data_IF_336080402412
#
_entry.id   IF_336080402412
#
_cell.length_a   1.000
_cell.length_b   1.000
_cell.length_c   1.000
_cell.angle_alpha   90.00
_cell.angle_beta   90.00
_cell.angle_gamma   90.00
#
_symmetry.space_group_name_H-M   'P 1'
#
loop_
_entity.id
_entity.type
_entity.pdbx_description
1 polymer ?
#
# COMPACT_ATOMS: atom_id res chain seq x y z
N UNK A 1 -11.57 -9.71 -7.48
CA UNK A 1 -10.30 -9.58 -8.23
C UNK A 1 -10.54 -8.87 -9.61
N UNK A 2 -9.69 -7.75 -10.19
CA UNK A 2 -10.07 -7.21 -11.00
C UNK A 2 -11.00 -5.87 -10.75
N UNK A 3 -11.77 -5.95 -9.61
CA UNK A 3 -12.76 -4.81 -9.70
C UNK A 3 -12.31 -3.49 -9.91
N UNK A 4 -13.48 -2.55 -10.91
CA UNK A 4 -13.43 -1.59 -10.83
C UNK A 4 -14.20 -0.79 -9.33
N UNK A 5 -12.92 -0.23 -8.10
CA UNK A 5 -13.39 0.57 -7.26
C UNK A 5 -13.53 1.75 -7.47
N UNK A 6 -12.99 2.38 -8.27
CA UNK A 6 -12.87 3.92 -9.15
C UNK A 6 -14.07 5.09 -8.27
N UNK A 7 -13.58 5.57 -6.99
CA UNK A 7 -14.53 6.56 -6.72
C UNK A 7 -15.81 5.78 -5.68
N UNK A 8 -15.43 4.96 -5.62
CA UNK A 8 -16.19 3.86 -4.82
C UNK A 8 -16.58 4.27 -3.16
N UNK A 9 -17.44 4.48 -2.74
CA UNK A 9 -17.30 4.81 -1.13
C UNK A 9 -17.26 3.83 -0.38
N UNK A 10 -16.01 3.25 0.20
CA UNK A 10 -15.85 2.83 1.10
C UNK A 10 -15.50 2.26 2.34
N UNK A 11 -15.96 3.67 2.87
CA UNK A 11 -15.68 4.07 4.29
C UNK A 11 -15.94 3.06 5.06
N UNK A 12 -15.24 2.94 6.14
CA UNK A 12 -15.52 2.03 7.41
C UNK A 12 -16.08 0.23 6.23
N UNK A 13 -16.00 0.12 5.27
CA UNK A 13 -16.17 -1.45 4.92
C UNK A 13 -15.15 -2.36 5.55
N UNK A 14 -15.62 -3.13 5.58
CA UNK A 14 -15.04 -4.32 6.18
C UNK A 14 -14.78 -5.01 4.91
N UNK A 15 -13.31 -5.17 4.46
CA UNK A 15 -12.73 -5.53 3.16
C UNK A 15 -11.57 -6.69 3.93
N UNK A 16 -11.77 -7.09 5.14
CA UNK A 16 -10.09 -7.96 5.45
C UNK A 16 -10.52 -9.13 4.79
N UNK A 17 -9.79 -10.12 4.39
CA UNK A 17 -9.67 -11.04 3.57
C UNK A 17 -9.88 -11.22 2.33
N UNK A 18 -10.28 -9.80 1.47
CA UNK A 18 -10.83 -9.46 0.40
C UNK A 18 -9.61 -9.61 -0.76
N UNK A 19 -9.80 -10.38 -1.72
CA UNK A 19 -8.92 -10.40 -3.13
C UNK A 19 -9.03 -9.06 -4.04
N UNK A 20 -8.17 -8.09 -3.49
CA UNK A 20 -8.13 -7.11 -4.58
C UNK A 20 -7.43 -7.04 -5.08
N UNK A 21 -6.84 -7.93 -5.74
CA UNK A 21 -5.70 -7.83 -6.28
C UNK A 21 -6.31 -7.43 -7.85
N UNK A 22 -5.09 -6.41 -8.72
CA UNK A 22 -5.88 -5.69 -9.75
C UNK A 22 -6.77 -4.64 -9.66
N UNK A 23 -7.11 -4.58 -8.51
CA UNK A 23 -8.42 -3.87 -8.56
C UNK A 23 -8.15 -2.41 -8.69
N UNK A 24 -8.87 -1.44 -9.13
CA UNK A 24 -8.68 0.15 -9.50
C UNK A 24 -9.39 0.51 -8.05
N UNK A 25 -8.97 1.37 -7.19
CA UNK A 25 -9.35 1.90 -5.89
C UNK A 25 -8.74 3.56 -6.18
N UNK A 26 -9.06 4.03 -7.18
CA UNK A 26 -8.58 5.03 -7.23
C UNK A 26 -9.65 6.04 -7.16
N UNK A 27 -9.26 7.53 -6.46
CA UNK A 27 -10.20 7.71 -5.90
C UNK A 27 -11.20 7.10 -4.71
N UNK A 28 -11.12 6.41 -4.62
CA UNK A 28 -12.05 5.16 -3.71
C UNK A 28 -11.87 6.41 -2.58
N UNK A 29 -12.87 6.21 -1.13
CA UNK A 29 -13.11 6.50 -0.02
C UNK A 29 -12.76 5.30 0.77
N UNK A 30 -11.24 5.01 1.19
CA UNK A 30 -10.95 4.25 2.01
C UNK A 30 -10.91 4.36 3.60
N UNK A 31 -11.14 5.70 4.08
CA UNK A 31 -11.23 6.40 5.04
C UNK A 31 -12.04 5.31 6.37
N UNK A 32 -11.59 4.73 7.30
CA UNK A 32 -11.59 3.54 8.25
C UNK A 32 -11.90 2.23 8.19
N UNK A 33 -11.51 1.96 6.89
CA UNK A 33 -11.69 0.63 6.19
C UNK A 33 -10.95 -0.06 6.66
N UNK A 34 -11.33 -1.37 6.53
CA UNK A 34 -10.51 -2.82 7.37
C UNK A 34 -10.18 -3.57 6.08
N UNK A 35 -8.52 -2.98 5.86
CA UNK A 35 -8.15 -4.05 4.48
C UNK A 35 -6.78 -5.22 5.31
N UNK A 36 -7.33 -5.71 6.21
CA UNK A 36 -6.19 -6.54 7.20
C UNK A 36 -6.68 -8.02 6.61
N UNK A 37 -4.73 -8.63 5.98
CA UNK A 37 -4.97 -9.48 4.94
C UNK A 37 -5.79 -9.77 3.80
N UNK A 38 -5.77 -8.50 3.13
CA UNK A 38 -6.67 -8.65 1.78
C UNK A 38 -5.50 -8.90 0.83
N UNK A 39 -5.83 -9.03 -0.31
CA UNK A 39 -4.91 -9.41 -1.31
C UNK A 39 -4.57 -7.74 -2.45
N UNK A 40 -3.64 -6.95 -1.86
CA UNK A 40 -3.78 -5.63 -2.96
C UNK A 40 -3.01 -5.80 -4.21
N UNK A 41 -2.23 -6.92 -4.45
CA UNK A 41 -1.44 -7.02 -5.32
C UNK A 41 -1.52 -6.42 -7.08
N UNK A 42 -1.00 -5.16 -7.44
CA UNK A 42 -1.10 -4.45 -8.69
C UNK A 42 -2.93 -3.58 -9.02
N UNK A 43 -3.01 -3.65 -7.44
CA UNK A 43 -4.11 -2.37 -7.18
C UNK A 43 -3.38 -1.10 -7.34
N UNK A 44 -4.34 -0.42 -7.91
CA UNK A 44 -4.35 1.25 -7.64
C UNK A 44 -4.87 1.68 -6.55
N UNK A 45 -3.48 2.06 -5.54
CA UNK A 45 -4.13 2.81 -4.20
C UNK A 45 -4.44 4.50 -4.40
N UNK A 46 -5.04 4.84 -3.74
CA UNK A 46 -5.59 6.23 -3.95
C UNK A 46 -4.81 6.73 -2.75
N UNK A 47 -3.90 7.56 -3.36
CA UNK A 47 -3.15 8.87 -2.94
C UNK A 47 -3.87 9.83 -2.04
N UNK A 48 -5.42 10.06 -2.26
CA UNK A 48 -5.46 11.03 -1.60
C UNK A 48 -6.02 11.15 -0.16
N UNK A 49 -6.33 11.89 0.76
CA UNK A 49 -6.91 11.83 1.98
C UNK A 49 -7.72 10.80 2.41
N UNK A 50 -8.66 10.04 1.82
CA UNK A 50 -9.50 9.78 1.59
C UNK A 50 -9.68 8.24 2.07
N UNK A 51 -7.90 7.73 2.49
CA UNK A 51 -7.26 6.99 2.74
C UNK A 51 -7.23 7.05 4.65
N UNK A 52 -7.19 7.74 4.93
CA UNK A 52 -6.85 7.70 6.33
C UNK A 52 -7.70 7.24 7.13
N UNK A 53 -6.94 6.71 8.45
CA UNK A 53 -7.40 5.93 9.40
C UNK A 53 -7.74 4.01 8.78
N UNK A 54 -7.22 3.89 7.63
CA UNK A 54 -7.31 2.59 7.07
C UNK A 54 -6.44 1.47 7.67
N UNK A 55 -7.01 0.74 8.23
CA UNK A 55 -6.82 -0.46 9.18
C UNK A 55 -5.80 -1.45 7.92
N UNK A 56 -4.34 -2.70 8.45
CA UNK A 56 -4.20 -3.18 7.28
C UNK A 56 -3.15 -3.48 8.61
N UNK A 57 -2.31 -4.84 8.41
CA UNK A 57 -1.70 -5.92 8.90
C UNK A 57 -0.17 -5.61 8.37
N UNK A 58 0.58 -5.97 8.97
CA UNK A 58 2.07 -6.12 8.76
C UNK A 58 2.50 -6.02 7.47
N UNK A 59 2.16 -6.84 6.76
CA UNK A 59 2.19 -7.36 5.39
C UNK A 59 2.02 -6.22 4.46
N UNK A 60 0.65 -6.11 4.31
CA UNK A 60 0.21 -4.80 3.80
C UNK A 60 1.42 -3.26 3.82
N UNK A 61 1.17 -2.96 5.10
CA UNK A 61 2.35 -2.13 5.64
C UNK A 61 3.67 -2.12 5.12
N UNK A 62 4.32 -3.31 5.10
CA UNK A 62 5.26 -3.23 4.62
C UNK A 62 5.19 -3.38 2.89
N UNK A 63 4.28 -3.95 2.39
CA UNK A 63 4.30 -3.34 0.92
C UNK A 63 4.48 -2.26 0.99
N UNK A 64 3.48 -1.83 1.13
CA UNK A 64 3.13 0.34 1.04
C UNK A 64 4.82 0.70 1.72
N UNK A 65 5.35 0.45 2.04
CA UNK A 65 6.78 0.92 2.53
C UNK A 65 7.89 0.58 1.80
N UNK A 66 7.79 -0.57 0.93
CA UNK A 66 8.73 -0.98 -0.16
C UNK A 66 7.98 -0.03 -1.75
N UNK A 67 7.20 0.09 -1.67
CA UNK A 67 6.79 1.40 -2.62
C UNK A 67 7.43 2.25 -2.27
N UNK A 68 7.25 2.99 -1.55
CA UNK A 68 8.18 4.43 -0.92
C UNK A 68 9.14 4.30 -1.15
N UNK A 69 9.82 2.89 -0.59
CA UNK A 69 11.76 2.50 -0.86
C UNK A 69 12.37 3.03 -2.16
N UNK A 70 10.87 2.36 -2.93
CA UNK A 70 11.08 2.26 -4.76
C UNK A 70 11.21 3.45 -5.31
N UNK A 71 10.92 4.45 -4.82
CA UNK A 71 10.68 5.65 -5.43
C UNK A 71 11.78 6.67 -5.61
N UNK A 72 12.63 7.40 -7.27
CA UNK A 72 13.52 8.00 -6.86
C UNK A 72 13.25 8.96 -6.60
N UNK A 73 13.88 9.73 -5.53
CA UNK A 73 13.81 11.40 -5.37
C UNK A 73 15.03 11.60 -4.47
N UNK A 74 15.48 12.48 -4.85
CA UNK A 74 16.78 13.04 -4.27
C UNK A 74 16.72 13.70 -2.91
N UNK A 75 15.89 14.36 -2.46
CA UNK A 75 15.09 14.78 -1.37
C UNK A 75 15.90 14.25 -0.14
N UNK A 76 17.05 14.88 0.88
CA UNK A 76 17.89 14.29 2.28
C UNK A 76 16.71 14.05 2.95
N UNK A 77 15.46 14.33 3.18
CA UNK A 77 14.61 14.32 4.17
C UNK A 77 14.14 12.89 3.43
N UNK A 78 13.58 12.82 2.64
CA UNK A 78 13.33 11.62 1.77
C UNK A 78 14.57 10.29 2.26
N UNK A 79 15.29 10.92 1.72
CA UNK A 79 16.79 9.66 1.85
C UNK A 79 16.48 9.17 3.13
N UNK A 80 16.75 10.04 4.08
CA UNK A 80 16.76 9.65 5.61
C UNK A 80 15.52 9.00 6.41
N UNK A 81 14.16 9.30 5.76
CA UNK A 81 13.35 8.65 5.92
C UNK A 81 13.00 7.05 5.31
N UNK A 82 13.95 6.75 4.64
CA UNK A 82 13.82 5.64 3.65
C UNK A 82 15.33 4.46 4.17
N UNK A 83 16.05 5.40 4.70
CA UNK A 83 16.91 4.69 5.10
C UNK A 83 16.61 3.69 6.81
N UNK A 84 15.44 4.77 7.28
CA UNK A 84 14.59 4.38 8.95
C UNK A 84 14.44 3.43 8.89
N UNK A 85 13.60 3.24 7.29
CA UNK A 85 12.39 2.29 7.09
C UNK A 85 12.60 0.89 6.37
N UNK A 86 13.88 1.32 5.61
CA UNK A 86 14.26 0.42 4.75
C UNK A 86 14.52 -1.67 5.37
N UNK A 87 14.69 -1.61 6.53
CA UNK A 87 14.68 -3.28 6.90
C UNK A 87 13.43 -3.68 6.85
N UNK A 88 12.16 -2.66 7.12
CA UNK A 88 10.52 -3.25 7.31
C UNK A 88 10.59 -3.61 6.11
N UNK A 89 10.91 -2.05 5.05
CA UNK A 89 10.41 -2.65 3.38
C UNK A 89 10.78 -3.80 3.00
N UNK A 90 11.66 -4.60 3.53
CA UNK A 90 12.51 -5.73 2.42
C UNK A 90 11.84 -6.76 3.40
N UNK A 91 10.91 -6.76 4.80
CA UNK A 91 10.43 -7.86 4.71
C UNK A 91 8.43 -8.43 3.48
N UNK A 92 8.51 -7.40 2.98
CA UNK A 92 7.40 -7.45 1.95
C UNK A 92 7.61 -8.38 0.99
N UNK A 93 6.54 -9.36 0.59
CA UNK A 93 6.43 -10.32 -0.81
C UNK A 93 6.85 -9.18 -1.91
N UNK A 94 6.86 -8.02 -1.90
CA UNK A 94 7.23 -7.38 -3.26
C UNK A 94 8.37 -6.72 -3.13
N UNK A 95 9.01 -6.85 -2.41
CA UNK A 95 10.42 -6.59 -2.11
C UNK A 95 11.57 -6.91 -3.12
N UNK A 96 11.68 -7.94 -3.77
CA UNK A 96 12.55 -8.52 -4.59
C UNK A 96 11.90 -8.44 -5.90
N UNK A 97 10.86 -8.11 -6.37
CA UNK A 97 10.41 -7.35 -7.34
C UNK A 97 10.83 -5.79 -7.75
N UNK A 98 10.85 -5.50 -6.35
CA UNK A 98 11.24 -3.52 -5.92
C UNK A 98 12.83 -3.70 -6.51
N UNK A 99 13.33 -4.82 -6.09
CA UNK A 99 14.63 -5.03 -5.98
C UNK A 99 15.48 -4.46 -4.60
N UNK A 100 14.53 -4.35 -3.55
CA UNK A 100 15.46 -3.73 -2.33
C UNK A 100 15.98 -4.71 -2.06
N UNK A 101 16.22 -5.95 -1.86
CA UNK A 101 16.84 -7.26 -1.64
C UNK A 101 18.42 -6.72 -1.94
N UNK A 102 18.60 -5.85 -3.13
CA UNK A 102 19.84 -6.00 -3.65
C UNK A 102 20.60 -4.75 -2.80
N UNK A 103 20.54 -4.12 -1.50
CA UNK A 103 20.98 -3.24 -1.23
C UNK A 103 21.44 -3.90 0.49
#
# INVERSE_FOLDING_TARGET
>A
RGANLSRANLCRADLSWADLSWANLCRADLSGADLSWANLDYSCWPLSCCSKGVKVDARIAAQLAAHFCAVDCDDPAYQAARTAILEFAKTSHRAKDLRLLEE
#
